data_IF_037236708346
#
_entry.id   IF_037236708346
#
_cell.length_a   1.000
_cell.length_b   1.000
_cell.length_c   1.000
_cell.angle_alpha   90.00
_cell.angle_beta   90.00
_cell.angle_gamma   90.00
#
_symmetry.space_group_name_H-M   'P 1'
#
loop_
_entity.id
_entity.type
_entity.pdbx_description
1 polymer ?
#
# COMPACT_ATOMS: atom_id res chain seq x y z
N UNK A 1 3.14 -1.50 10.62
CA UNK A 1 3.18 -0.70 9.26
C UNK A 1 4.32 -1.50 8.28
N UNK A 2 3.87 -2.46 7.50
CA UNK A 2 4.98 -3.29 6.43
C UNK A 2 4.55 -2.67 5.49
N UNK A 3 4.98 -1.08 5.40
CA UNK A 3 5.03 -0.64 3.61
C UNK A 3 6.90 -1.18 3.05
N UNK A 4 6.44 -1.04 1.68
CA UNK A 4 7.55 -1.67 0.87
C UNK A 4 8.80 -0.53 0.83
N UNK A 5 8.69 -0.24 2.75
CA UNK A 5 9.67 0.67 3.13
C UNK A 5 10.11 0.12 4.63
N UNK A 6 11.66 0.23 4.78
CA UNK A 6 12.33 0.21 5.98
C UNK A 6 13.29 0.95 6.91
N UNK A 7 12.28 0.99 8.38
CA UNK A 7 13.20 1.65 9.48
C UNK A 7 14.21 1.18 9.79
N UNK A 8 15.54 1.31 10.04
CA UNK A 8 16.43 1.13 10.52
C UNK A 8 16.39 1.49 12.11
N UNK A 9 16.83 0.99 13.04
CA UNK A 9 16.96 0.66 14.03
C UNK A 9 17.74 1.83 14.36
N UNK A 10 17.22 2.63 15.45
CA UNK A 10 17.27 4.06 15.55
C UNK A 10 18.91 3.87 16.20
N UNK A 11 20.02 5.05 15.88
CA UNK A 11 21.43 5.70 16.55
C UNK A 11 21.51 6.26 17.48
N UNK A 12 22.15 6.48 18.43
CA UNK A 12 22.46 7.72 19.34
C UNK A 12 23.54 8.83 18.84
N UNK A 13 23.72 9.79 18.52
CA UNK A 13 24.16 10.53 18.08
C UNK A 13 24.35 11.78 19.19
N UNK A 14 24.96 11.27 20.32
CA UNK A 14 25.63 12.34 21.22
C UNK A 14 24.09 12.85 22.03
N UNK A 15 23.23 11.98 22.30
CA UNK A 15 22.00 11.98 22.84
C UNK A 15 20.81 12.94 22.08
N UNK A 16 21.01 12.35 20.41
CA UNK A 16 19.99 13.07 19.77
C UNK A 16 19.87 11.18 19.04
N UNK A 17 18.79 10.89 18.90
CA UNK A 17 18.48 9.77 18.33
C UNK A 17 17.79 9.48 16.78
N UNK A 18 18.85 9.08 16.01
CA UNK A 18 18.95 9.29 14.74
C UNK A 18 18.30 8.08 13.98
N UNK A 19 17.56 8.18 12.80
CA UNK A 19 17.38 6.79 12.11
C UNK A 19 17.02 6.99 10.70
N UNK A 20 17.10 6.22 9.94
CA UNK A 20 17.03 6.63 7.94
C UNK A 20 16.01 5.43 7.97
N UNK A 21 15.03 5.84 6.92
CA UNK A 21 13.70 4.95 6.70
C UNK A 21 14.27 4.87 5.19
N UNK A 22 13.59 3.58 4.18
CA UNK A 22 14.16 3.21 2.48
C UNK A 22 12.43 3.28 2.63
N UNK A 23 12.09 3.79 1.33
CA UNK A 23 10.59 3.71 0.64
C UNK A 23 10.70 3.74 -0.85
N UNK A 24 10.44 2.39 -0.97
CA UNK A 24 9.77 2.50 -2.92
C UNK A 24 8.66 3.36 -3.18
N UNK A 25 8.71 3.51 -4.56
CA UNK A 25 7.32 4.70 -5.15
C UNK A 25 7.39 3.97 -6.31
N UNK A 26 6.09 3.76 -7.11
CA UNK A 26 5.02 3.05 -6.18
C UNK A 26 5.54 1.37 -5.34
N UNK A 27 5.25 1.49 -4.01
CA UNK A 27 5.61 0.46 -2.86
C UNK A 27 4.95 -1.16 -3.31
N UNK A 28 4.50 -1.38 -4.00
CA UNK A 28 4.59 -2.48 -5.10
C UNK A 28 4.76 -2.46 -6.12
N UNK A 29 6.19 -1.62 -7.13
CA UNK A 29 6.97 -2.01 -7.76
C UNK A 29 7.69 -3.23 -7.91
N UNK A 30 7.40 -3.74 -9.31
CA UNK A 30 7.67 -5.22 -9.85
C UNK A 30 8.42 -4.76 -11.38
N UNK A 31 9.53 -5.43 -11.58
CA UNK A 31 10.12 -5.48 -12.60
C UNK A 31 9.31 -5.57 -13.39
N UNK A 32 9.04 -4.32 -14.46
CA UNK A 32 8.49 -4.74 -15.85
C UNK A 32 7.18 -3.69 -15.62
N UNK A 33 6.70 -3.23 -14.68
CA UNK A 33 5.45 -2.39 -14.01
C UNK A 33 5.85 -0.97 -15.29
N UNK A 34 6.93 -0.02 -15.05
CA UNK A 34 7.27 1.07 -15.39
C UNK A 34 8.84 0.78 -15.74
N UNK A 35 9.54 1.67 -16.68
CA UNK A 35 10.82 1.88 -16.68
C UNK A 35 11.98 2.58 -15.67
N UNK A 36 11.06 2.95 -14.80
CA UNK A 36 11.47 3.62 -13.27
C UNK A 36 11.05 3.42 -12.32
N UNK A 37 11.74 3.65 -10.93
CA UNK A 37 10.41 3.64 -9.77
C UNK A 37 11.47 4.51 -9.02
N UNK A 38 11.00 5.42 -8.02
CA UNK A 38 11.41 5.97 -7.06
C UNK A 38 12.08 5.38 -6.03
N UNK A 39 13.35 5.39 -5.44
CA UNK A 39 13.76 5.35 -3.98
C UNK A 39 13.89 6.24 -3.34
N UNK A 40 13.18 6.81 -2.13
CA UNK A 40 13.68 7.69 -1.42
C UNK A 40 13.81 7.08 0.20
N UNK A 41 14.97 7.67 0.61
CA UNK A 41 16.14 7.51 1.97
C UNK A 41 16.02 8.83 3.11
N UNK A 42 15.39 8.56 4.03
CA UNK A 42 15.20 9.94 5.05
C UNK A 42 15.87 9.92 5.45
N UNK A 43 16.69 10.51 6.38
CA UNK A 43 17.72 10.40 7.56
C UNK A 43 16.87 11.75 8.82
N UNK A 44 16.60 11.16 9.95
CA UNK A 44 15.83 12.49 10.84
C UNK A 44 15.86 11.80 12.08
N UNK A 45 15.71 13.19 12.79
CA UNK A 45 15.54 12.70 14.17
C UNK A 45 14.13 11.89 15.08
N UNK A 46 14.39 10.56 15.46
CA UNK A 46 13.23 9.78 15.63
C UNK A 46 12.41 9.85 16.81
N UNK A 47 12.44 11.00 17.20
CA UNK A 47 11.90 11.16 18.88
C UNK A 47 10.35 12.65 18.05
N UNK A 48 11.34 13.39 17.19
CA UNK A 48 10.49 14.73 16.84
C UNK A 48 9.73 14.34 15.04
N UNK A 49 10.17 13.56 14.78
CA UNK A 49 10.26 12.95 12.98
C UNK A 49 10.52 14.19 12.36
N UNK A 50 11.46 14.81 12.76
CA UNK A 50 12.11 16.13 11.97
C UNK A 50 13.36 15.55 11.01
N UNK A 51 13.43 15.82 10.30
CA UNK A 51 14.57 15.57 8.85
C UNK A 51 15.57 16.65 9.53
N UNK A 52 17.03 15.80 9.17
CA UNK A 52 18.45 16.25 9.26
C UNK A 52 18.56 16.69 8.51
N UNK A 53 18.70 17.79 8.10
CA UNK A 53 19.30 18.86 6.76
C UNK A 53 21.22 18.65 6.50
N UNK A 54 21.39 18.73 5.15
CA UNK A 54 22.57 19.12 4.41
C UNK A 54 23.49 17.73 4.81
N UNK A 55 22.90 16.56 4.17
CA UNK A 55 23.33 15.20 4.56
C UNK A 55 24.03 14.39 3.20
N UNK A 56 24.88 14.45 3.55
CA UNK A 56 25.72 13.64 2.57
C UNK A 56 25.38 11.88 2.94
N UNK A 57 25.02 11.34 2.07
CA UNK A 57 24.92 9.94 1.80
C UNK A 57 25.29 9.07 1.01
N UNK A 58 26.24 7.78 1.75
CA UNK A 58 26.74 6.74 0.77
C UNK A 58 25.63 5.89 0.69
N UNK A 59 25.14 5.31 -0.26
CA UNK A 59 24.29 4.73 -0.70
C UNK A 59 25.00 3.23 -1.18
N UNK A 60 24.81 1.95 -0.78
CA UNK A 60 25.35 0.83 -1.50
C UNK A 60 23.69 0.06 -1.18
N UNK A 61 23.81 -0.54 -2.59
CA UNK A 61 22.38 -1.35 -2.58
C UNK A 61 22.93 -3.24 -2.68
N UNK A 62 22.68 -3.74 -2.31
CA UNK A 62 22.93 -5.41 -2.75
C UNK A 62 21.75 -6.46 -2.93
N UNK A 63 22.19 -7.29 -3.64
CA UNK A 63 21.18 -8.47 -3.69
C UNK A 63 21.50 -9.40 -4.01
N UNK A 64 20.88 -10.38 -3.44
CA UNK A 64 21.62 -11.77 -2.64
C UNK A 64 23.15 -11.47 -2.67
N UNK A 65 23.35 -10.70 -1.62
CA UNK A 65 24.57 -10.36 -1.37
C UNK A 65 25.48 -9.52 -2.09
N UNK A 66 25.14 -9.63 -3.69
CA UNK A 66 26.13 -9.12 -4.69
C UNK A 66 25.70 -7.32 -4.55
N UNK A 67 26.88 -6.58 -4.74
CA UNK A 67 26.76 -5.79 -4.91
C UNK A 67 26.24 -4.80 -5.70
N UNK A 68 25.09 -4.34 -6.02
CA UNK A 68 24.67 -3.67 -7.42
C UNK A 68 24.77 -2.11 -7.27
N UNK A 69 25.00 -1.67 -6.40
CA UNK A 69 24.82 -0.01 -6.33
C UNK A 69 26.20 0.43 -5.07
N UNK A 70 26.86 1.63 -5.33
CA UNK A 70 27.52 1.71 -4.60
C UNK A 70 28.16 3.45 -4.80
N UNK A 71 27.51 5.03 -4.36
CA UNK A 71 27.64 5.66 -4.55
C UNK A 71 27.63 6.73 -3.84
N UNK A 72 28.13 7.87 -4.12
CA UNK A 72 27.64 9.28 -2.72
C UNK A 72 26.27 10.44 -3.42
N UNK A 73 25.54 10.83 -2.64
CA UNK A 73 24.81 11.75 -2.65
C UNK A 73 24.87 12.85 -1.48
N UNK A 74 24.00 13.98 -1.96
CA UNK A 74 23.82 14.91 -1.33
C UNK A 74 22.57 15.66 -1.33
N UNK A 75 21.71 15.94 -0.31
CA UNK A 75 20.75 16.20 0.33
C UNK A 75 20.49 17.67 1.21
N UNK A 76 19.64 18.60 1.11
CA UNK A 76 19.93 19.55 1.46
C UNK A 76 18.82 19.29 2.70
N UNK A 77 17.80 19.07 2.41
CA UNK A 77 16.32 18.89 3.59
C UNK A 77 16.27 17.75 4.00
N UNK A 78 17.05 16.62 3.84
CA UNK A 78 17.66 14.93 4.65
C UNK A 78 16.92 14.19 4.35
N UNK A 79 16.10 14.44 2.91
CA UNK A 79 15.00 13.65 2.37
C UNK A 79 15.75 13.46 0.78
N UNK A 80 16.60 12.49 0.70
CA UNK A 80 17.10 11.84 -0.53
C UNK A 80 16.22 10.91 -1.48
N UNK A 81 15.82 11.19 -2.65
CA UNK A 81 14.91 10.89 -3.57
C UNK A 81 15.75 10.81 -4.70
N UNK A 82 15.99 9.54 -4.68
CA UNK A 82 16.42 8.50 -6.02
C UNK A 82 15.59 7.95 -6.96
N UNK A 83 15.92 7.99 -8.64
CA UNK A 83 14.85 7.51 -10.07
C UNK A 83 16.21 6.41 -10.09
N UNK A 84 15.67 5.31 -9.78
CA UNK A 84 15.83 4.30 -10.25
C UNK A 84 15.18 3.51 -11.84
N UNK A 85 16.29 3.04 -12.91
CA UNK A 85 15.83 2.72 -13.91
C UNK A 85 16.46 1.31 -14.23
N UNK A 86 15.66 0.14 -13.67
CA UNK A 86 16.44 -1.39 -13.57
C UNK A 86 16.76 -1.90 -15.17
N UNK A 87 17.82 -2.53 -15.66
CA UNK A 87 18.16 -2.82 -16.16
C UNK A 87 19.03 -4.52 -16.44
N UNK A 88 18.48 -5.25 -17.51
CA UNK A 88 19.20 -6.54 -17.39
C UNK A 88 20.21 -6.74 -18.35
N UNK A 89 21.07 -8.21 -18.35
CA UNK A 89 22.19 -8.02 -18.97
C UNK A 89 23.14 -8.04 -18.97
N UNK A 90 23.63 -7.13 -17.01
CA UNK A 90 24.88 -7.09 -16.95
C UNK A 90 25.96 -8.44 -17.21
N UNK A 91 27.23 -8.72 -18.04
CA UNK A 91 28.12 -9.53 -18.47
C UNK A 91 29.04 -9.52 -17.22
N UNK A 92 29.03 -8.67 -16.57
CA UNK A 92 29.97 -8.31 -15.65
C UNK A 92 29.99 -9.14 -14.18
N UNK A 93 31.02 -9.74 -13.56
CA UNK A 93 31.00 -10.62 -12.54
C UNK A 93 30.85 -9.70 -11.16
N UNK A 94 31.40 -8.47 -10.89
CA UNK A 94 30.74 -7.59 -9.91
C UNK A 94 29.39 -6.67 -10.84
N UNK A 95 28.12 -6.77 -10.38
CA UNK A 95 27.32 -6.41 -10.73
C UNK A 95 27.00 -4.87 -11.04
N UNK A 96 27.84 -4.32 -9.88
CA UNK A 96 27.81 -2.84 -9.77
C UNK A 96 28.77 -1.88 -10.90
N UNK A 97 29.27 -3.11 -11.59
CA UNK A 97 30.30 -2.37 -12.65
C UNK A 97 29.29 -2.04 -13.67
N UNK A 98 28.08 -2.41 -14.24
CA UNK A 98 27.11 -2.32 -15.04
C UNK A 98 25.91 -1.23 -14.39
N UNK A 99 26.56 -0.48 -13.49
CA UNK A 99 25.26 0.57 -12.86
C UNK A 99 26.22 1.67 -12.81
N UNK A 100 25.05 2.59 -13.53
CA UNK A 100 25.71 4.21 -14.14
C UNK A 100 24.55 4.84 -13.37
N UNK A 101 25.39 6.09 -12.85
CA UNK A 101 25.01 7.53 -12.37
C UNK A 101 24.65 8.67 -13.25
N UNK A 102 23.60 9.37 -13.13
CA UNK A 102 23.63 10.43 -13.84
C UNK A 102 22.86 11.58 -12.57
N UNK A 103 23.67 12.75 -12.74
CA UNK A 103 22.89 13.79 -12.11
C UNK A 103 24.06 14.90 -12.10
N UNK A 104 23.90 16.03 -11.54
CA UNK A 104 24.35 16.88 -10.69
C UNK A 104 24.91 16.89 -9.95
N UNK A 105 26.40 17.04 -9.59
CA UNK A 105 27.06 16.82 -8.37
C UNK A 105 27.99 17.92 -7.49
N UNK A 106 27.13 18.02 -6.07
CA UNK A 106 27.42 19.38 -5.44
C UNK A 106 29.15 19.61 -5.26
N UNK A 107 28.99 20.82 -5.46
CA UNK A 107 30.96 21.13 -5.67
C UNK A 107 31.55 20.74 -4.63
N UNK A 108 30.82 20.60 -3.59
CA UNK A 108 31.29 20.73 -1.86
C UNK A 108 31.43 19.32 -1.29
N UNK A 109 30.18 18.73 -1.12
CA UNK A 109 30.24 17.56 -0.50
C UNK A 109 30.36 16.42 -1.52
N UNK A 110 30.34 16.47 -3.07
CA UNK A 110 30.89 15.53 -3.94
C UNK A 110 29.93 14.73 -4.48
N UNK A 111 28.92 14.44 -4.10
CA UNK A 111 27.81 13.68 -4.17
C UNK A 111 26.70 13.90 -5.61
N UNK A 112 26.48 13.14 -5.96
CA UNK A 112 25.22 13.68 -6.54
C UNK A 112 24.23 14.41 -6.22
N UNK A 113 23.12 15.52 -6.47
CA UNK A 113 22.30 15.99 -5.77
C UNK A 113 20.94 16.29 -6.50
N UNK A 114 19.73 16.67 -6.07
CA UNK A 114 18.74 17.05 -6.48
C UNK A 114 18.72 18.81 -6.53
N UNK A 115 18.39 19.37 -7.45
CA UNK A 115 18.51 21.16 -7.98
C UNK A 115 17.66 21.25 -8.44
N UNK A 116 16.39 21.54 -8.01
CA UNK A 116 15.02 22.02 -8.45
C UNK A 116 14.29 21.03 -8.92
N UNK A 117 13.83 20.62 -10.21
CA UNK A 117 13.07 19.07 -10.47
C UNK A 117 14.16 17.87 -10.81
N UNK A 118 14.92 17.87 -10.93
CA UNK A 118 16.21 17.14 -11.12
C UNK A 118 16.61 16.13 -10.05
N UNK A 119 16.74 15.08 -9.85
CA UNK A 119 16.58 14.02 -8.74
C UNK A 119 17.86 13.20 -9.49
N UNK A 120 18.67 12.82 -9.20
CA UNK A 120 19.58 12.04 -9.40
C UNK A 120 19.05 10.28 -9.92
N UNK A 121 19.87 9.87 -10.80
CA UNK A 121 19.18 8.57 -11.64
C UNK A 121 20.24 7.67 -11.18
N UNK A 122 19.74 6.22 -11.34
CA UNK A 122 20.57 5.35 -11.35
C UNK A 122 19.92 3.97 -12.23
N UNK A 123 20.92 3.90 -13.00
CA UNK A 123 20.58 3.10 -14.06
C UNK A 123 21.70 1.71 -13.98
N UNK A 124 21.08 0.25 -13.70
CA UNK A 124 21.94 -0.92 -13.76
C UNK A 124 20.64 -1.75 -13.62
N UNK A 125 21.46 -2.61 -12.72
CA UNK A 125 20.75 -4.46 -12.30
C UNK A 125 20.35 -4.23 -11.02
N UNK A 126 19.26 -2.88 -10.67
CA UNK A 126 18.80 -2.72 -9.49
C UNK A 126 17.33 -2.92 -9.59
N UNK A 127 16.70 -3.63 -8.80
CA UNK A 127 15.11 -3.83 -8.86
C UNK A 127 14.62 -4.84 -10.42
N UNK A 128 15.96 -4.95 -10.69
CA UNK A 128 15.48 -5.97 -12.09
C UNK A 128 14.81 -7.74 -11.39
N UNK A 129 14.62 -7.95 -10.80
CA UNK A 129 14.16 -8.86 -10.35
C UNK A 129 13.14 -9.24 -8.71
N UNK A 130 12.60 -10.18 -8.29
CA UNK A 130 12.17 -9.79 -6.99
C UNK A 130 12.66 -10.37 -5.74
N UNK A 131 12.51 -10.58 -4.89
CA UNK A 131 12.87 -10.64 -3.76
C UNK A 131 13.70 -9.90 -2.64
N UNK A 132 14.75 -10.04 -1.88
CA UNK A 132 14.95 -8.92 -1.04
C UNK A 132 16.38 -7.92 -1.65
N UNK A 133 15.92 -6.54 -1.10
CA UNK A 133 18.14 -5.93 -1.56
C UNK A 133 17.72 -5.25 0.19
N UNK A 134 19.44 -5.74 0.40
CA UNK A 134 19.48 -4.62 1.41
C UNK A 134 20.13 -3.46 0.85
N UNK A 135 19.70 -2.16 1.40
CA UNK A 135 20.05 -1.03 1.35
C UNK A 135 21.12 -0.13 2.63
N UNK A 136 22.24 -0.42 2.44
CA UNK A 136 22.74 0.21 3.79
C UNK A 136 22.98 1.47 2.83
N UNK A 137 23.02 2.60 3.93
CA UNK A 137 22.92 3.97 4.18
C UNK A 137 23.99 4.64 5.22
N UNK A 138 25.19 4.91 4.69
CA UNK A 138 26.01 5.88 5.76
C UNK A 138 25.93 7.13 5.54
N UNK A 139 25.91 7.66 6.75
CA UNK A 139 25.65 9.10 6.75
C UNK A 139 27.39 9.75 6.56
N UNK A 140 27.71 10.34 6.11
CA UNK A 140 29.09 11.11 6.66
C UNK A 140 28.88 11.86 7.05
N UNK A 141 30.10 11.99 8.41
CA UNK A 141 29.78 13.65 9.13
C UNK A 141 28.62 14.00 9.84
N UNK A 142 27.85 12.74 9.44
CA UNK A 142 27.03 13.00 10.85
C UNK A 142 27.09 14.35 11.91
N UNK A 143 26.48 15.23 11.78
CA UNK A 143 26.74 16.46 12.70
C UNK A 143 25.41 16.60 14.16
N UNK A 144 25.44 16.03 15.63
CA UNK A 144 24.55 16.93 16.32
C UNK A 144 24.30 18.57 16.29
N UNK A 145 23.02 19.04 15.70
CA UNK A 145 22.94 20.27 15.75
C UNK A 145 23.55 21.31 17.20
N UNK A 146 22.85 20.40 18.47
CA UNK A 146 23.29 20.99 19.82
C UNK A 146 24.34 21.35 20.17
N UNK A 147 25.11 20.03 19.93
CA UNK A 147 26.45 19.46 20.64
C UNK A 147 27.78 19.81 19.65
N UNK A 148 27.32 19.47 18.61
CA UNK A 148 28.08 19.91 17.10
C UNK A 148 29.15 19.07 17.18
N UNK A 149 28.58 17.35 17.69
CA UNK A 149 29.70 16.66 17.84
C UNK A 149 29.22 15.80 16.11
N UNK A 150 30.40 15.55 15.83
CA UNK A 150 30.59 15.18 14.25
C UNK A 150 31.08 13.47 14.21
N UNK A 151 30.38 12.90 13.33
CA UNK A 151 30.42 10.80 13.01
C UNK A 151 29.81 10.43 11.98
N UNK A 152 30.49 9.21 11.53
CA UNK A 152 29.99 8.68 10.40
C UNK A 152 28.89 7.61 10.76
N UNK A 153 27.89 7.60 11.01
CA UNK A 153 26.80 6.58 11.19
C UNK A 153 26.54 5.45 9.57
N UNK A 154 26.08 4.26 9.95
CA UNK A 154 25.94 3.30 9.18
C UNK A 154 24.66 2.86 10.08
N UNK A 155 23.61 2.63 8.72
CA UNK A 155 22.34 2.32 8.43
C UNK A 155 22.26 1.03 7.59
N UNK A 156 21.36 -0.14 8.11
CA UNK A 156 20.81 -1.06 7.38
C UNK A 156 19.32 -1.50 6.84
N UNK A 157 18.66 -0.94 5.55
CA UNK A 157 17.06 -1.63 5.53
C UNK A 157 16.74 -2.11 4.74
N UNK A 158 15.87 -2.96 4.30
CA UNK A 158 15.68 -4.15 3.73
C UNK A 158 14.61 -3.19 2.69
N UNK A 159 14.32 -3.66 1.47
CA UNK A 159 13.33 -3.68 0.33
C UNK A 159 12.67 -5.01 0.06
N UNK A 160 11.62 -4.94 -0.14
CA UNK A 160 11.37 -6.73 -0.69
C UNK A 160 10.10 -6.14 -1.75
N UNK A 161 10.90 -7.09 -3.16
CA UNK A 161 10.38 -6.48 -4.29
C UNK A 161 9.09 -7.55 -4.73
N UNK A 162 8.20 -7.81 -5.01
CA UNK A 162 7.24 -9.02 -5.56
C UNK A 162 7.43 -9.66 -6.24
N UNK A 163 7.55 -10.54 -6.21
CA UNK A 163 7.11 -11.80 -7.55
C UNK A 163 6.10 -11.28 -7.77
N UNK A 164 5.78 -11.51 -9.44
CA UNK A 164 5.01 -10.78 -10.39
C UNK A 164 4.54 -11.75 -11.45
N UNK A 165 3.17 -12.56 -11.48
CA UNK A 165 2.91 -13.58 -11.92
C UNK A 165 1.22 -12.77 -12.94
N UNK A 166 0.89 -12.99 -14.22
CA UNK A 166 0.31 -13.65 -14.86
C UNK A 166 -0.52 -14.01 -15.54
N UNK A 167 -1.82 -14.58 -14.61
CA UNK A 167 -2.57 -15.67 -15.29
C UNK A 167 -3.72 -15.42 -16.61
N UNK A 168 -4.16 -15.92 -17.53
CA UNK A 168 -4.75 -15.47 -18.13
C UNK A 168 -6.05 -16.20 -18.15
N UNK A 169 -7.14 -15.80 -17.85
CA UNK A 169 -8.42 -16.40 -17.74
C UNK A 169 -9.42 -16.28 -18.60
N UNK A 170 -10.29 -17.25 -19.18
CA UNK A 170 -10.81 -17.42 -20.52
C UNK A 170 -12.77 -17.86 -19.38
N UNK A 171 -13.60 -16.60 -19.61
CA UNK A 171 -15.02 -16.88 -19.42
C UNK A 171 -15.59 -17.81 -20.31
N UNK A 172 -16.78 -17.78 -19.95
CA UNK A 172 -17.76 -19.05 -20.91
C UNK A 172 -18.11 -18.30 -21.84
N UNK A 173 -17.98 -16.91 -22.11
CA UNK A 173 -18.15 -16.09 -23.34
C UNK A 173 -17.30 -15.54 -23.86
N UNK A 174 -15.97 -16.48 -23.71
CA UNK A 174 -14.71 -16.43 -24.89
C UNK A 174 -14.02 -15.74 -24.73
N UNK A 175 -14.51 -14.25 -23.65
CA UNK A 175 -13.71 -13.65 -23.37
C UNK A 175 -12.23 -13.56 -22.50
N UNK A 176 -11.02 -13.30 -22.98
CA UNK A 176 -9.89 -13.12 -22.06
C UNK A 176 -9.53 -12.72 -21.29
N UNK A 177 -9.56 -12.55 -20.08
CA UNK A 177 -8.77 -11.28 -19.29
C UNK A 177 -7.47 -11.55 -18.34
N UNK A 178 -6.67 -10.93 -18.26
CA UNK A 178 -5.24 -11.24 -17.59
C UNK A 178 -5.52 -10.46 -16.17
N UNK A 179 -5.22 -11.30 -15.14
CA UNK A 179 -4.97 -11.38 -13.78
C UNK A 179 -3.83 -11.58 -13.23
N UNK A 180 -2.99 -10.24 -12.92
CA UNK A 180 -1.63 -9.92 -12.23
C UNK A 180 -1.82 -10.03 -11.12
N UNK A 181 -0.76 -10.83 -10.91
CA UNK A 181 -0.97 -11.48 -9.39
C UNK A 181 0.20 -10.89 -8.41
N UNK A 182 0.75 -9.89 -7.64
CA UNK A 182 1.92 -9.65 -7.32
C UNK A 182 2.26 -10.25 -5.59
N UNK A 183 2.96 -11.18 -5.34
CA UNK A 183 3.50 -11.82 -4.10
C UNK A 183 4.48 -11.27 -3.62
N UNK A 184 4.74 -11.28 -2.13
CA UNK A 184 5.59 -10.83 -1.55
C UNK A 184 5.94 -12.48 -0.65
N UNK A 185 5.51 -13.33 -1.35
CA UNK A 185 5.53 -14.36 -0.19
C UNK A 185 5.96 -15.52 -1.69
N UNK A 186 7.26 -15.17 -2.11
CA UNK A 186 7.09 -15.83 -3.51
C UNK A 186 6.49 -16.25 -4.25
N UNK A 187 6.57 -17.07 -5.52
CA UNK A 187 6.10 -17.72 -6.62
C UNK A 187 5.09 -17.88 -6.08
N UNK A 188 3.53 -18.09 -6.65
CA UNK A 188 2.42 -18.38 -6.15
C UNK A 188 2.70 -19.63 -6.93
N UNK A 189 1.54 -20.76 -6.81
CA UNK A 189 1.16 -22.29 -7.62
C UNK A 189 -0.62 -22.54 -7.75
N UNK A 190 -1.50 -23.07 -7.99
CA UNK A 190 -2.10 -23.69 -8.34
C UNK A 190 -3.56 -22.48 -8.97
N UNK A 191 -2.89 -21.29 -9.49
CA UNK A 191 -4.01 -20.62 -9.54
C UNK A 191 -5.14 -21.18 -10.41
N UNK A 192 -6.64 -20.81 -9.97
CA UNK A 192 -7.82 -21.16 -10.33
C UNK A 192 -8.54 -19.96 -10.35
N UNK A 193 -9.36 -19.89 -11.50
CA UNK A 193 -10.37 -19.24 -11.73
C UNK A 193 -11.88 -19.78 -12.02
N UNK A 194 -12.65 -19.89 -10.73
CA UNK A 194 -14.09 -20.72 -11.14
C UNK A 194 -15.27 -19.67 -11.23
N UNK A 195 -16.15 -19.43 -12.32
CA UNK A 195 -16.65 -18.16 -13.14
C UNK A 195 -17.68 -18.66 -12.20
N UNK A 196 -18.18 -19.77 -11.92
CA UNK A 196 -19.86 -20.06 -11.32
C UNK A 196 -20.01 -20.02 -10.09
N UNK A 197 -18.62 -19.93 -9.11
CA UNK A 197 -18.92 -19.30 -8.15
C UNK A 197 -17.71 -17.48 -7.75
N UNK A 198 -17.52 -17.48 -8.87
CA UNK A 198 -16.87 -16.11 -8.97
C UNK A 198 -15.78 -15.79 -8.03
N UNK A 199 -15.05 -17.54 -8.27
CA UNK A 199 -13.99 -17.45 -7.00
C UNK A 199 -12.39 -17.38 -7.86
N UNK A 200 -11.61 -16.67 -7.01
CA UNK A 200 -10.00 -16.82 -7.54
C UNK A 200 -9.18 -17.43 -6.07
N UNK A 201 -8.40 -18.56 -6.67
CA UNK A 201 -7.65 -19.36 -5.59
C UNK A 201 -6.51 -19.82 -6.33
N UNK A 202 -5.68 -19.74 -5.07
CA UNK A 202 -4.42 -20.39 -5.61
C UNK A 202 -3.40 -20.50 -3.98
N UNK A 203 -2.18 -20.89 -4.19
CA UNK A 203 -1.39 -21.16 -3.13
C UNK A 203 -0.22 -20.66 -2.82
N UNK A 204 0.47 -20.29 -2.10
CA UNK A 204 1.15 -19.13 -1.48
C UNK A 204 2.62 -20.17 -0.75
N UNK A 205 3.57 -19.78 -1.29
CA UNK A 205 4.50 -20.23 -0.24
C UNK A 205 4.52 -19.97 1.08
N UNK A 206 4.90 -20.46 2.28
CA UNK A 206 5.05 -20.00 3.67
C UNK A 206 5.33 -20.49 4.27
N UNK A 207 7.05 -19.91 5.27
CA UNK A 207 7.69 -20.63 6.01
C UNK A 207 7.37 -19.92 7.24
N UNK A 208 6.77 -20.96 8.27
CA UNK A 208 6.47 -20.85 9.42
C UNK A 208 7.37 -21.01 10.57
N UNK A 209 8.48 -21.17 9.97
CA UNK A 209 10.08 -20.78 11.18
C UNK A 209 11.00 -19.55 10.54
N UNK A 210 10.32 -19.32 9.38
CA UNK A 210 11.35 -17.58 9.34
C UNK A 210 10.46 -16.69 9.71
N UNK A 211 11.30 -15.75 10.65
CA UNK A 211 10.69 -14.74 11.08
C UNK A 211 11.43 -14.05 10.66
N UNK A 212 11.47 -13.44 9.13
CA UNK A 212 11.99 -12.63 8.47
C UNK A 212 10.67 -11.92 8.22
N UNK A 213 11.15 -10.64 7.26
CA UNK A 213 9.50 -9.72 6.45
C UNK A 213 9.05 -10.65 5.76
N UNK A 214 9.30 -12.16 5.05
CA UNK A 214 8.63 -13.17 4.87
C UNK A 214 7.39 -13.35 5.57
N UNK A 215 7.75 -13.43 6.37
CA UNK A 215 6.59 -14.03 7.54
C UNK A 215 5.23 -13.05 7.49
N UNK A 216 4.70 -12.65 6.99
CA UNK A 216 3.42 -11.52 6.58
C UNK A 216 3.20 -12.42 5.26
N UNK A 217 1.68 -12.25 5.00
CA UNK A 217 0.86 -12.53 3.46
C UNK A 217 0.52 -11.07 3.00
N UNK A 218 1.11 -11.24 2.19
CA UNK A 218 0.92 -9.89 1.01
C UNK A 218 0.79 -9.85 -0.33
N UNK A 219 -0.45 -10.10 -0.67
CA UNK A 219 -0.83 -10.15 -2.29
C UNK A 219 -1.17 -8.76 -2.74
N UNK A 220 -1.21 -8.89 -3.80
CA UNK A 220 -2.15 -7.51 -4.54
C UNK A 220 -2.21 -8.26 -6.16
N UNK A 221 -3.64 -8.39 -6.58
CA UNK A 221 -4.59 -9.10 -7.14
C UNK A 221 -4.71 -7.83 -8.20
N UNK A 222 -4.54 -7.88 -9.11
CA UNK A 222 -4.74 -6.57 -10.32
C UNK A 222 -5.47 -6.93 -11.76
N UNK A 223 -6.82 -6.61 -11.81
CA UNK A 223 -7.27 -7.35 -13.01
C UNK A 223 -8.10 -6.15 -13.90
N UNK A 224 -8.36 -6.02 -14.97
CA UNK A 224 -9.02 -4.67 -15.88
C UNK A 224 -10.21 -4.66 -15.30
N UNK A 225 -10.48 -3.47 -15.32
CA UNK A 225 -12.16 -2.86 -14.89
C UNK A 225 -13.64 -3.66 -15.33
N UNK A 226 -12.74 -4.06 -16.69
CA UNK A 226 -14.08 -4.83 -17.12
C UNK A 226 -14.39 -6.40 -17.15
N UNK A 227 -13.55 -6.84 -16.04
CA UNK A 227 -13.26 -8.05 -15.83
C UNK A 227 -14.36 -7.69 -14.45
N UNK A 228 -15.99 -8.01 -14.58
CA UNK A 228 -17.31 -8.25 -13.60
C UNK A 228 -16.99 -9.20 -12.65
N UNK A 229 -17.04 -10.31 -12.91
CA UNK A 229 -17.11 -11.55 -11.96
C UNK A 229 -16.38 -10.67 -10.04
N UNK A 230 -15.50 -10.10 -10.27
CA UNK A 230 -15.10 -9.23 -9.16
C UNK A 230 -15.19 -7.81 -8.79
N UNK A 231 -16.43 -6.96 -8.43
CA UNK A 231 -16.68 -5.89 -8.46
C UNK A 231 -16.20 -5.23 -6.86
N UNK A 232 -16.06 -3.73 -7.16
CA UNK A 232 -16.53 -2.72 -5.71
C UNK A 232 -17.39 -3.04 -5.22
N UNK A 233 -18.58 -2.99 -6.43
CA UNK A 233 -19.92 -3.23 -5.59
C UNK A 233 -20.69 -4.66 -4.96
N UNK A 234 -19.61 -5.42 -4.51
CA UNK A 234 -19.41 -7.12 -4.00
C UNK A 234 -18.95 -7.15 -2.98
N UNK A 235 -19.78 -7.14 -1.83
CA UNK A 235 -18.83 -7.83 -0.58
C UNK A 235 -18.21 -8.84 -1.10
N UNK A 236 -16.53 -8.87 -0.36
CA UNK A 236 -15.45 -9.94 -0.66
C UNK A 236 -15.19 -10.61 0.77
N UNK A 237 -15.31 -12.32 0.42
CA UNK A 237 -14.89 -12.67 1.46
C UNK A 237 -13.45 -13.46 0.75
N UNK A 238 -12.25 -13.67 1.70
CA UNK A 238 -11.54 -13.64 2.08
C UNK A 238 -10.87 -14.63 2.80
N UNK A 239 -10.23 -16.20 2.52
CA UNK A 239 -9.75 -16.72 3.26
C UNK A 239 -8.54 -17.73 3.02
N UNK A 240 -7.91 -18.05 4.26
CA UNK A 240 -6.91 -18.73 3.93
C UNK A 240 -6.81 -20.07 4.82
N UNK A 241 -6.58 -21.30 3.62
CA UNK A 241 -6.93 -22.70 4.30
C UNK A 241 -8.23 -22.53 4.60
N UNK A 242 -9.45 -22.23 4.13
CA UNK A 242 -10.87 -22.02 4.47
C UNK A 242 -11.16 -21.54 5.57
N UNK A 243 -9.81 -20.19 6.27
CA UNK A 243 -10.67 -19.73 7.34
C UNK A 243 -11.08 -17.92 6.59
N UNK A 244 -11.78 -17.66 6.74
CA UNK A 244 -11.90 -16.39 6.76
C UNK A 244 -11.33 -15.19 6.88
N UNK A 245 -10.91 -14.48 6.97
CA UNK A 245 -10.02 -13.19 7.40
C UNK A 245 -10.70 -12.23 7.40
N UNK A 246 -10.59 -10.81 8.92
CA UNK A 246 -11.22 -10.35 8.97
C UNK A 246 -10.84 -9.03 7.53
N UNK A 247 -12.09 -8.11 7.25
CA UNK A 247 -11.39 -7.17 6.00
C UNK A 247 -11.11 -6.13 6.85
N UNK A 248 -10.13 -5.70 8.05
CA UNK A 248 -9.16 -4.97 7.92
C UNK A 248 -8.12 -5.58 7.50
N UNK A 249 -7.79 -6.59 6.80
CA UNK A 249 -6.98 -7.10 6.50
C UNK A 249 -6.52 -7.02 5.11
N UNK A 250 -8.30 -6.30 4.07
CA UNK A 250 -7.72 -6.50 2.79
C UNK A 250 -8.86 -5.27 2.33
N UNK A 251 -7.96 -4.93 0.84
CA UNK A 251 -8.89 -3.41 0.12
C UNK A 251 -8.59 -3.82 -0.43
N UNK A 252 -10.29 -3.30 -1.11
CA UNK A 252 -10.31 -3.45 -3.18
C UNK A 252 -10.15 -1.89 -2.97
N UNK A 253 -9.60 -1.72 -4.21
CA UNK A 253 -9.03 -0.36 -4.60
C UNK A 253 -9.29 0.05 -6.16
N UNK A 254 -10.27 1.28 -6.71
CA UNK A 254 -10.53 1.55 -7.70
C UNK A 254 -9.40 2.56 -8.01
N UNK A 255 -8.70 3.54 -7.58
CA UNK A 255 -8.15 4.32 -8.07
C UNK A 255 -6.93 4.27 -9.12
N UNK A 256 -6.77 3.56 -9.80
CA UNK A 256 -6.46 3.16 -11.10
C UNK A 256 -7.46 3.29 -11.92
N UNK A 257 -7.03 4.15 -13.41
CA UNK A 257 -8.17 4.50 -14.26
C UNK A 257 -8.28 2.86 -14.96
N UNK A 258 -7.08 2.01 -15.08
CA UNK A 258 -7.79 1.02 -16.32
C UNK A 258 -8.17 -0.08 -15.40
N UNK A 259 -7.41 -0.40 -14.20
CA UNK A 259 -7.01 -1.47 -13.29
C UNK A 259 -8.32 -1.66 -12.01
N UNK A 260 -9.10 -2.49 -11.63
CA UNK A 260 -8.80 -2.55 -9.83
C UNK A 260 -7.70 -3.55 -9.23
N UNK A 261 -7.81 -3.68 -7.96
CA UNK A 261 -6.69 -4.04 -7.14
C UNK A 261 -7.30 -4.50 -5.79
N UNK A 262 -7.33 -5.64 -5.65
CA UNK A 262 -7.12 -6.23 -4.17
C UNK A 262 -5.77 -6.55 -3.76
N UNK A 263 -6.04 -5.63 -2.64
CA UNK A 263 -4.55 -5.82 -1.42
C UNK A 263 -5.36 -6.71 -0.38
N UNK A 264 -4.17 -7.78 0.28
CA UNK A 264 -4.36 -8.36 1.10
C UNK A 264 -3.06 -8.52 1.86
N UNK A 265 -3.17 -8.03 3.42
CA UNK A 265 -2.04 -8.04 3.95
C UNK A 265 -2.22 -8.53 5.28
N UNK A 266 -2.28 -9.54 5.68
CA UNK A 266 -2.21 -10.25 7.14
C UNK A 266 -0.69 -10.30 8.05
N UNK A 267 -0.82 -9.46 8.75
CA UNK A 267 0.56 -9.41 9.91
C UNK A 267 0.64 -10.69 10.36
N UNK A 268 1.80 -11.48 10.67
CA UNK A 268 2.70 -12.59 11.12
C UNK A 268 1.51 -13.20 12.63
N UNK A 269 1.27 -11.60 13.52
CA UNK A 269 0.91 -11.97 14.81
C UNK A 269 -0.78 -12.15 14.77
N UNK A 270 -1.58 -12.05 13.72
CA UNK A 270 -2.87 -12.42 13.01
C UNK A 270 -2.48 -13.64 12.56
N UNK A 271 -1.81 -14.14 12.19
CA UNK A 271 -1.76 -15.48 11.20
C UNK A 271 -1.54 -16.50 12.27
N UNK A 272 -0.96 -15.78 13.41
CA UNK A 272 0.08 -16.94 14.47
C UNK A 272 -1.23 -17.42 15.28
N UNK A 273 -2.28 -16.41 15.32
CA UNK A 273 -3.72 -16.72 16.23
C UNK A 273 -4.34 -17.32 15.67
N UNK A 274 -4.47 -17.88 14.47
CA UNK A 274 -5.06 -19.11 13.75
C UNK A 274 -3.99 -19.84 13.04
N UNK A 275 -2.87 -19.93 13.39
CA UNK A 275 -2.14 -21.38 12.89
C UNK A 275 -2.63 -22.71 13.10
N UNK A 276 -3.12 -22.62 14.46
CA UNK A 276 -3.12 -24.00 14.08
C UNK A 276 -4.75 -24.67 13.61
N UNK A 277 -5.39 -23.81 13.03
CA UNK A 277 -6.52 -23.94 12.16
C UNK A 277 -6.02 -23.89 10.41
N UNK A 278 -5.06 -23.33 10.57
CA UNK A 278 -4.63 -23.05 8.96
C UNK A 278 -3.60 -24.40 8.55
N UNK A 279 -2.62 -24.68 9.83
CA UNK A 279 -2.02 -26.14 9.59
C UNK A 279 -2.81 -27.20 9.26
N UNK A 280 -3.85 -27.49 10.10
CA UNK A 280 -4.84 -28.73 10.08
C UNK A 280 -5.26 -28.90 8.43
N UNK A 281 -5.35 -28.07 8.14
CA UNK A 281 -6.24 -28.37 6.93
C UNK A 281 -5.25 -28.68 5.30
N UNK A 282 -3.99 -28.30 5.26
CA UNK A 282 -3.12 -28.18 4.21
C UNK A 282 -1.73 -28.79 5.03
N UNK A 283 -0.94 -28.72 3.71
CA UNK A 283 0.98 -29.39 3.93
C UNK A 283 1.30 -27.69 5.06
N UNK A 284 1.86 -28.18 5.93
CA UNK A 284 3.03 -27.12 6.51
C UNK A 284 3.39 -25.83 5.64
N UNK A 285 3.98 -26.11 3.98
CA UNK A 285 4.97 -25.19 3.45
C UNK A 285 4.03 -24.22 2.62
N UNK A 286 2.00 -24.60 2.52
CA UNK A 286 1.78 -23.86 1.63
C UNK A 286 0.00 -23.14 1.95
N UNK A 287 -0.07 -22.15 2.04
CA UNK A 287 -1.00 -21.74 2.40
C UNK A 287 -2.30 -21.05 1.06
N UNK A 288 -3.32 -22.12 0.88
CA UNK A 288 -4.15 -21.81 -0.15
C UNK A 288 -5.05 -20.40 0.66
N UNK A 289 -5.02 -19.31 -0.70
CA UNK A 289 -5.88 -17.85 -0.51
C UNK A 289 -7.08 -18.34 -1.46
N UNK A 290 -8.19 -17.67 -0.98
CA UNK A 290 -9.38 -17.83 -1.90
C UNK A 290 -9.81 -16.65 -1.78
N UNK A 291 -10.46 -16.43 -2.98
CA UNK A 291 -11.27 -14.31 -3.06
C UNK A 291 -12.47 -14.82 -3.79
N UNK A 292 -13.55 -15.04 -2.81
CA UNK A 292 -14.94 -15.22 -3.36
C UNK A 292 -15.78 -13.73 -3.53
N UNK A 293 -16.03 -13.64 -4.49
CA UNK A 293 -17.26 -12.07 -4.79
C UNK A 293 -18.44 -12.92 -4.24
N UNK A 294 -18.86 -11.71 -3.21
CA UNK A 294 -20.51 -12.44 -2.50
C UNK A 294 -21.77 -11.03 -2.99
N UNK A 295 -22.44 -11.24 -2.12
CA UNK A 295 -23.34 -10.16 -2.48
C UNK A 295 -23.28 -8.89 -2.37
N UNK A 296 -24.33 -8.15 -3.20
CA UNK A 296 -23.81 -7.19 -3.65
C UNK A 296 -24.34 -6.16 -2.18
N UNK A 297 -22.97 -5.05 -2.20
CA UNK A 297 -23.26 -4.26 -0.97
C UNK A 297 -24.22 -2.70 -1.46
N UNK A 298 -24.70 -2.22 -0.38
CA UNK A 298 -24.98 -0.66 -0.58
C UNK A 298 -24.28 -0.09 0.18
N UNK A 299 -24.34 1.66 -0.79
CA UNK A 299 -23.58 2.03 -0.25
C UNK A 299 -24.18 3.69 0.48
N UNK A 300 -23.50 4.42 1.25
CA UNK A 300 -24.22 5.72 1.60
C UNK A 300 -23.37 6.37 1.08
N UNK A 301 -23.67 7.76 0.80
CA UNK A 301 -23.18 8.75 0.19
C UNK A 301 -23.32 10.33 0.45
N UNK A 302 -22.76 10.81 0.63
CA UNK A 302 -22.59 12.49 0.12
C UNK A 302 -22.13 13.46 -0.88
N UNK A 303 -22.78 14.01 -1.22
CA UNK A 303 -22.42 15.40 -1.95
C UNK A 303 -21.45 16.78 -1.70
N UNK A 304 -20.70 17.06 -2.02
CA UNK A 304 -20.25 18.19 -1.75
C UNK A 304 -20.38 19.10 -3.02
N UNK A 305 -20.78 20.34 -3.53
CA UNK A 305 -20.62 21.07 -4.61
C UNK A 305 -19.42 22.46 -4.24
N UNK A 306 -18.53 22.35 -5.02
CA UNK A 306 -18.29 23.58 -5.13
C UNK A 306 -18.22 25.31 -6.31
N UNK A 307 -17.76 25.92 -5.98
CA UNK A 307 -18.08 27.27 -6.90
C UNK A 307 -17.54 27.16 -8.17
N UNK A 308 -16.98 26.08 -8.48
CA UNK A 308 -16.11 26.34 -10.33
C UNK A 308 -16.39 24.92 -11.11
N UNK A 309 -18.23 24.30 -10.07
CA UNK A 309 -18.73 23.32 -10.98
C UNK A 309 -18.00 21.80 -10.54
N UNK A 310 -17.08 21.76 -9.90
CA UNK A 310 -16.58 20.24 -9.34
C UNK A 310 -17.80 19.77 -8.29
N UNK A 311 -17.99 18.76 -8.22
CA UNK A 311 -19.01 17.86 -7.34
C UNK A 311 -17.76 16.96 -6.73
N UNK A 312 -17.73 16.94 -5.47
CA UNK A 312 -17.40 15.67 -4.62
C UNK A 312 -18.06 14.79 -4.00
N UNK A 313 -18.15 13.91 -4.70
CA UNK A 313 -19.14 12.85 -4.13
C UNK A 313 -18.36 11.70 -3.26
N UNK A 314 -18.67 11.45 -1.80
CA UNK A 314 -17.92 10.74 -1.06
C UNK A 314 -19.32 9.41 -1.04
N UNK A 315 -18.66 8.15 -1.03
CA UNK A 315 -19.32 7.02 -0.45
C UNK A 315 -18.89 5.86 0.40
N UNK A 316 -19.09 4.75 0.78
CA UNK A 316 -18.58 4.21 1.61
C UNK A 316 -19.28 2.69 2.13
N UNK A 317 -19.10 1.91 2.04
CA UNK A 317 -20.18 0.74 2.28
C UNK A 317 -21.18 0.95 3.70
N UNK A 318 -22.53 0.59 3.57
CA UNK A 318 -23.60 0.99 4.58
C UNK A 318 -23.49 -0.14 5.93
N UNK A 319 -23.07 -1.41 5.79
CA UNK A 319 -23.03 -2.60 6.28
C UNK A 319 -21.89 -2.00 7.31
N UNK A 320 -20.54 -1.30 7.13
CA UNK A 320 -19.44 -1.18 8.04
C UNK A 320 -19.60 -0.92 9.19
N UNK A 321 -18.65 -1.38 10.01
CA UNK A 321 -19.18 -0.88 11.39
C UNK A 321 -18.26 0.28 11.64
N UNK A 322 -18.60 1.29 12.85
CA UNK A 322 -17.61 2.02 13.15
C UNK A 322 -16.70 0.88 14.77
N UNK A 323 -15.48 1.51 14.91
CA UNK A 323 -14.48 0.49 15.79
C UNK A 323 -13.64 0.04 14.53
N UNK A 324 -13.54 0.35 13.42
CA UNK A 324 -12.73 -0.37 12.51
C UNK A 324 -12.59 0.87 11.56
N UNK A 325 -11.38 0.29 10.57
CA UNK A 325 -11.59 1.22 9.14
C UNK A 325 -12.22 0.99 8.23
N UNK A 326 -13.02 2.00 7.49
CA UNK A 326 -13.89 2.09 6.62
C UNK A 326 -13.59 2.63 6.00
N UNK A 327 -13.66 2.04 4.33
CA UNK A 327 -13.15 2.62 3.30
C UNK A 327 -13.65 3.43 2.98
N UNK A 328 -13.29 4.77 2.11
CA UNK A 328 -14.46 5.76 1.74
C UNK A 328 -13.45 6.02 0.34
N UNK A 329 -14.55 5.99 -0.57
CA UNK A 329 -14.63 6.57 -1.96
C UNK A 329 -14.65 7.92 -2.52
N UNK A 330 -13.76 8.16 -3.03
CA UNK A 330 -14.11 10.42 -3.42
C UNK A 330 -13.90 10.19 -4.78
N UNK A 331 -15.16 10.54 -5.51
CA UNK A 331 -15.45 10.88 -6.96
C UNK A 331 -15.63 12.18 -7.20
N UNK A 332 -14.55 12.65 -7.82
CA UNK A 332 -14.72 14.03 -8.64
C UNK A 332 -15.22 14.45 -10.01
N UNK A 333 -16.17 15.05 -10.25
CA UNK A 333 -16.69 15.23 -11.69
C UNK A 333 -17.39 16.82 -12.26
N UNK A 334 -17.71 16.98 -12.95
CA UNK A 334 -17.81 18.28 -13.42
C UNK A 334 -19.75 18.72 -13.58
N UNK A 335 -20.05 19.54 -13.18
CA UNK A 335 -21.27 20.02 -13.73
C UNK A 335 -22.31 18.90 -15.03
N UNK A 336 -21.61 18.03 -16.09
CA UNK A 336 -21.69 17.14 -17.20
C UNK A 336 -21.53 15.99 -16.88
N UNK A 337 -21.39 15.70 -15.28
CA UNK A 337 -20.91 14.57 -15.26
C UNK A 337 -19.61 13.57 -15.91
N UNK A 338 -18.89 14.44 -15.62
CA UNK A 338 -17.18 14.35 -17.05
C UNK A 338 -16.29 14.21 -15.26
N UNK A 339 -15.29 13.13 -15.54
CA UNK A 339 -14.21 13.22 -14.24
C UNK A 339 -13.43 14.16 -14.44
N UNK A 340 -13.12 14.99 -13.10
CA UNK A 340 -12.49 16.07 -13.10
C UNK A 340 -10.49 15.33 -12.76
N UNK A 341 -9.21 14.94 -13.77
CA UNK A 341 -8.39 14.98 -13.47
C UNK A 341 -7.60 15.51 -12.60
N UNK A 342 -6.66 15.26 -12.19
CA UNK A 342 -5.35 15.32 -11.45
C UNK A 342 -5.82 16.52 -10.49
N UNK A 343 -6.86 15.99 -10.11
CA UNK A 343 -7.18 17.16 -8.79
C UNK A 343 -6.53 16.84 -7.56
N UNK A 344 -6.10 17.98 -6.93
CA UNK A 344 -5.81 18.11 -5.59
C UNK A 344 -6.90 18.54 -4.73
N UNK A 345 -6.26 17.85 -3.44
CA UNK A 345 -7.65 18.36 -2.71
C UNK A 345 -7.06 17.82 -1.15
N UNK A 346 -7.76 17.93 -0.10
CA UNK A 346 -7.46 17.81 1.25
C UNK A 346 -8.81 18.16 2.25
N UNK A 347 -8.90 16.65 3.36
CA UNK A 347 -10.11 16.85 3.85
C UNK A 347 -9.89 16.30 5.24
N UNK A 348 -11.14 16.67 6.02
CA UNK A 348 -11.29 16.83 7.62
C UNK A 348 -11.79 16.03 7.96
N UNK A 349 -12.41 14.55 9.26
CA UNK A 349 -13.83 14.54 9.79
C UNK A 349 -14.04 15.06 10.53
N UNK A 350 -14.28 15.83 11.54
CA UNK A 350 -15.20 15.89 12.76
C UNK A 350 -16.42 15.31 13.17
N UNK A 351 -16.45 14.86 14.57
CA UNK A 351 -17.60 14.41 15.14
C UNK A 351 -18.63 15.47 16.09
N UNK A 352 -19.98 14.89 16.13
CA UNK A 352 -20.83 16.29 16.60
C UNK A 352 -20.10 17.50 17.60
N UNK A 353 -18.72 16.90 18.36
CA UNK A 353 -19.01 17.78 19.58
C UNK A 353 -17.61 18.51 18.88
N UNK A 354 -17.45 18.53 17.64
CA UNK A 354 -16.34 19.57 16.59
C UNK A 354 -15.30 18.93 17.06
N UNK A 355 -14.91 17.87 17.36
CA UNK A 355 -13.28 16.94 17.93
C UNK A 355 -13.00 16.56 16.52
N UNK A 356 -11.61 16.88 16.08
CA UNK A 356 -11.36 16.11 15.10
C UNK A 356 -10.95 14.42 15.32
N UNK A 357 -11.55 14.25 14.15
CA UNK A 357 -11.36 12.33 14.17
C UNK A 357 -10.50 12.07 13.40
N UNK A 358 -10.50 12.36 12.10
CA UNK A 358 -9.64 12.16 11.03
C UNK A 358 -9.22 14.10 10.37
N UNK A 359 -7.95 14.09 10.20
CA UNK A 359 -7.76 15.02 9.18
C UNK A 359 -6.22 14.61 8.39
N UNK A 360 -6.57 14.79 7.18
CA UNK A 360 -5.04 15.27 6.27
C UNK A 360 -4.60 16.44 5.56
N UNK A 361 -4.77 17.49 6.57
CA UNK A 361 -5.08 19.13 6.36
C UNK A 361 -3.01 18.89 6.93
N UNK A 362 -2.20 19.93 6.27
CA UNK A 362 -0.99 19.64 6.90
C UNK A 362 0.16 18.93 6.67
N UNK A 363 -0.74 17.89 5.84
CA UNK A 363 0.35 17.05 5.36
C UNK A 363 1.17 17.19 4.70
N UNK A 364 2.86 17.36 4.69
CA UNK A 364 3.60 18.19 3.90
C UNK A 364 3.77 17.40 2.86
N UNK A 365 3.04 17.64 1.85
CA UNK A 365 3.86 17.17 0.30
C UNK A 365 3.79 18.42 -0.59
N UNK A 366 5.31 18.06 -1.96
CA UNK A 366 5.36 19.43 -2.31
C UNK A 366 4.36 19.99 -3.07
N UNK A 367 2.82 19.62 -3.31
CA UNK A 367 2.01 20.13 -3.25
C UNK A 367 1.05 19.66 -2.64
N UNK A 368 0.15 21.30 -1.91
CA UNK A 368 -1.04 21.03 -1.00
C UNK A 368 -1.68 19.96 -1.02
N UNK A 369 -2.08 19.04 -0.83
CA UNK A 369 -2.83 18.15 -1.13
C UNK A 369 -2.64 16.69 -1.39
N UNK A 370 -3.55 15.67 -1.81
CA UNK A 370 -3.66 14.31 -2.07
C UNK A 370 -4.22 14.36 -3.59
N UNK A 371 -3.31 13.79 -4.74
CA UNK A 371 -3.78 13.76 -6.06
C UNK A 371 -4.85 13.08 -6.06
N UNK A 372 -5.95 13.23 -6.91
CA UNK A 372 -7.32 12.00 -7.93
C UNK A 372 -6.87 11.99 -9.10
N UNK A 373 -5.95 11.16 -9.59
CA UNK A 373 -5.09 11.25 -11.14
C UNK A 373 -6.47 11.44 -12.58
N UNK A 374 -7.29 10.37 -11.80
CA UNK A 374 -8.38 10.60 -12.64
C UNK A 374 -10.09 10.62 -11.99
N UNK A 375 -9.47 11.70 -10.75
CA UNK A 375 -10.78 12.25 -10.10
C UNK A 375 -11.42 11.31 -9.11
N UNK A 376 -10.69 9.71 -8.46
CA UNK A 376 -11.08 8.99 -7.88
C UNK A 376 -9.90 9.11 -6.69
N UNK A 377 -10.07 8.70 -5.87
CA UNK A 377 -8.71 8.50 -4.43
C UNK A 377 -10.10 7.26 -3.63
N UNK A 378 -9.36 6.57 -3.27
CA UNK A 378 -9.80 6.06 -1.63
C UNK A 378 -8.95 6.34 -0.73
N UNK A 379 -9.22 5.74 0.50
CA UNK A 379 -8.43 6.26 1.94
C UNK A 379 -9.52 4.95 3.05
N UNK A 380 -9.27 3.88 3.65
CA UNK A 380 -9.49 3.50 4.57
C UNK A 380 -9.48 4.30 5.61
N UNK A 381 -10.25 4.70 6.69
CA UNK A 381 -10.65 5.81 7.42
C UNK A 381 -10.89 5.19 8.88
N UNK A 382 -10.27 4.88 9.98
CA UNK A 382 -10.52 4.71 11.56
C UNK A 382 -11.93 5.65 12.03
N UNK A 383 -13.18 5.15 11.99
CA UNK A 383 -14.12 5.73 12.62
C UNK A 383 -14.28 5.24 13.53
N UNK A 384 -14.22 6.03 14.86
CA UNK A 384 -14.27 5.73 16.22
C UNK A 384 -15.63 4.72 16.80
N UNK A 385 -16.85 5.52 16.67
CA UNK A 385 -18.13 5.05 17.41
C UNK A 385 -19.49 5.32 16.57
N UNK A 386 -20.79 5.00 16.59
CA UNK A 386 -21.64 5.72 15.69
C UNK A 386 -21.97 7.10 16.16
N UNK A 387 -22.48 7.35 15.26
CA UNK A 387 -22.78 8.96 15.12
C UNK A 387 -22.66 9.87 14.18
N UNK A 388 -23.40 10.95 14.83
CA UNK A 388 -22.49 12.01 13.47
C UNK A 388 -21.74 12.64 12.90
N UNK A 389 -21.03 13.06 11.87
CA UNK A 389 -20.00 13.73 11.66
C UNK A 389 -20.04 14.67 10.57
N UNK A 390 -19.23 15.14 10.58
CA UNK A 390 -19.03 16.80 9.67
C UNK A 390 -17.44 15.92 8.70
N UNK A 391 -18.62 15.88 7.34
CA UNK A 391 -17.20 15.87 6.32
C UNK A 391 -16.73 17.15 5.85
N UNK A 392 -15.51 18.23 5.92
CA UNK A 392 -15.01 18.95 5.27
C UNK A 392 -13.68 18.67 4.35
N UNK A 393 -13.96 18.93 2.97
CA UNK A 393 -13.17 18.92 1.64
C UNK A 393 -12.54 20.32 1.32
N UNK A 394 -11.68 20.26 0.85
CA UNK A 394 -10.92 21.48 0.24
C UNK A 394 -9.93 21.28 -0.83
N UNK A 395 -10.46 21.80 -2.28
CA UNK A 395 -10.08 21.30 -3.33
C UNK A 395 -8.79 22.49 -3.15
N UNK A 396 -7.52 22.34 -3.18
CA UNK A 396 -6.38 22.68 -3.39
C UNK A 396 -5.59 23.10 -5.00
N UNK A 397 -6.04 22.56 -5.46
CA UNK A 397 -5.55 22.46 -6.87
C UNK A 397 -5.53 21.69 -8.33
N UNK A 398 -5.34 21.86 -8.88
CA UNK A 398 -5.13 20.75 -10.41
C UNK A 398 -4.11 20.82 -11.13
N UNK A 399 -3.82 19.58 -11.38
CA UNK A 399 -2.64 19.73 -12.64
C UNK A 399 -1.36 20.07 -11.82
N UNK A 400 -0.83 19.79 -10.62
CA UNK A 400 0.33 19.81 -9.92
C UNK A 400 0.02 21.66 -9.93
N UNK A 401 -0.72 22.37 -9.75
CA UNK A 401 -0.91 23.95 -9.46
C UNK A 401 -1.60 23.80 -8.43
N UNK A 402 -1.75 24.62 -7.50
CA UNK A 402 -2.29 25.10 -6.44
C UNK A 402 -3.30 26.11 -7.34
N UNK A 403 -4.57 26.18 -6.32
CA UNK A 403 -5.27 27.48 -6.74
C UNK A 403 -5.31 28.99 -5.40
N UNK A 404 -5.16 29.92 -6.31
CA UNK A 404 -5.12 30.73 -5.86
C UNK A 404 -6.39 31.36 -4.27
N UNK A 405 -7.11 30.80 -4.82
CA UNK A 405 -8.04 30.51 -3.76
C UNK A 405 -8.27 28.64 -3.10
N UNK A 406 -8.20 28.12 -1.95
CA UNK A 406 -9.00 27.70 -2.14
C UNK A 406 -10.41 27.35 -2.08
N UNK A 407 -10.88 26.21 -2.56
CA UNK A 407 -12.47 26.14 -2.69
C UNK A 407 -13.16 24.66 -1.48
N UNK A 408 -14.15 25.44 -0.53
CA UNK A 408 -14.24 24.58 0.88
C UNK A 408 -15.49 24.45 0.39
N UNK A 409 -16.04 23.11 0.92
CA UNK A 409 -17.19 22.84 1.08
C UNK A 409 -17.65 21.30 2.08
N UNK A 410 -18.79 21.72 3.19
CA UNK A 410 -18.79 20.98 3.99
C UNK A 410 -20.42 19.93 4.02
N UNK A 411 -20.03 18.77 4.37
CA UNK A 411 -21.60 17.68 4.87
C UNK A 411 -21.70 17.27 5.81
N UNK A 412 -22.35 16.76 6.61
CA UNK A 412 -22.61 16.07 7.40
C UNK A 412 -23.09 14.36 7.02
N UNK A 413 -22.88 13.42 7.78
CA UNK A 413 -23.01 11.97 7.87
C UNK A 413 -23.20 11.38 8.59
N UNK A 414 -23.84 10.48 8.68
CA UNK A 414 -23.70 9.76 10.09
C UNK A 414 -23.83 8.22 9.69
N UNK A 415 -22.82 7.44 10.65
CA UNK A 415 -22.16 6.18 11.11
C UNK A 415 -23.20 5.23 11.76
N UNK A 416 -23.71 4.93 11.97
CA UNK A 416 -24.79 3.76 12.47
C UNK A 416 -24.29 2.63 12.56
N UNK A 417 -23.87 1.28 13.49
CA UNK A 417 -23.75 0.03 13.58
C UNK A 417 -25.35 -0.15 13.08
N UNK A 418 -25.31 -0.99 11.87
CA UNK A 418 -26.23 -1.62 12.08
C UNK A 418 -26.74 -2.51 13.10
N UNK A 419 -27.62 -1.88 13.48
CA UNK A 419 -28.32 -3.37 14.66
C UNK A 419 -28.26 -4.32 14.14
N UNK A 420 -28.17 -5.30 14.15
CA UNK A 420 -27.80 -6.71 13.82
C UNK A 420 -29.80 -7.02 14.33
N UNK A 421 -30.92 -6.95 13.67
CA UNK A 421 -31.54 -7.05 13.19
C UNK A 421 -31.48 -8.62 12.94
N UNK A 422 -31.65 -9.20 13.77
CA UNK A 422 -31.16 -11.16 13.14
C UNK A 422 -32.72 -11.07 12.62
N UNK A 423 -32.21 -10.49 11.12
CA UNK A 423 -33.14 -11.14 10.03
C UNK A 423 -33.16 -12.55 10.75
N UNK A 424 -33.85 -13.04 10.85
CA UNK A 424 -33.64 -14.84 10.73
C UNK A 424 -33.55 -15.15 9.07
N UNK A 425 -32.53 -15.18 9.30
CA UNK A 425 -31.72 -15.79 8.33
C UNK A 425 -32.35 -17.28 8.28
N UNK A 426 -33.26 -18.27 8.13
CA UNK A 426 -33.18 -19.30 7.69
C UNK A 426 -31.65 -19.73 7.22
N UNK A 427 -30.97 -19.53 7.91
CA UNK A 427 -30.00 -20.08 7.27
C UNK A 427 -29.95 -21.24 6.99
N UNK A 428 -29.97 -22.11 5.78
CA UNK A 428 -29.82 -23.47 5.86
C UNK A 428 -28.42 -23.88 6.15
N UNK A 429 -28.37 -24.42 7.39
CA UNK A 429 -26.92 -24.67 7.59
C UNK A 429 -26.84 -25.90 6.68
N UNK A 430 -25.71 -25.81 5.96
CA UNK A 430 -25.06 -26.30 4.76
C UNK A 430 -25.22 -28.43 5.01
N UNK A 431 -25.87 -29.09 4.41
CA UNK A 431 -26.00 -30.57 5.04
C UNK A 431 -24.92 -30.81 5.40
N UNK A 432 -23.73 -30.38 5.02
CA UNK A 432 -22.18 -31.17 5.68
C UNK A 432 -22.10 -30.44 7.11
N UNK A 433 -22.66 -29.52 8.07
CA UNK A 433 -22.88 -29.13 9.40
C UNK A 433 -23.67 -29.57 9.94
N UNK A 434 -24.82 -30.33 9.49
CA UNK A 434 -25.74 -31.18 9.77
C UNK A 434 -25.51 -32.31 10.39
N UNK A 435 -24.58 -33.12 9.24
CA UNK A 435 -24.24 -34.27 9.24
C UNK A 435 -22.87 -34.62 10.29
N UNK A 436 -22.19 -33.15 10.43
CA UNK A 436 -21.07 -33.35 12.00
C UNK A 436 -21.99 -33.47 12.59
N UNK A 437 -22.88 -32.83 13.09
CA UNK A 437 -23.27 -32.39 14.59
C UNK A 437 -24.20 -33.45 14.80
N UNK A 438 -24.80 -34.35 13.40
CA UNK A 438 -25.35 -35.85 14.03
C UNK A 438 -23.98 -36.62 14.28
N UNK A 439 -23.42 -36.60 13.51
CA UNK A 439 -21.99 -37.67 14.24
C UNK A 439 -21.56 -37.29 15.32
N UNK A 440 -21.89 -36.13 15.80
CA UNK A 440 -20.97 -35.56 17.06
C UNK A 440 -21.98 -36.00 18.01
N UNK A 441 -23.49 -35.41 18.06
CA UNK A 441 -24.67 -36.14 19.04
C UNK A 441 -24.72 -38.08 19.00
N UNK A 442 -24.23 -38.56 17.99
CA UNK A 442 -24.01 -39.74 17.89
C UNK A 442 -23.03 -40.17 18.69
N UNK A 443 -21.87 -39.51 19.36
CA UNK A 443 -20.95 -39.99 19.60
C UNK A 443 -19.28 -40.97 18.72
N UNK A 444 -19.63 -40.35 17.24
CA UNK A 444 -19.27 -41.06 16.46
C UNK A 444 -17.51 -40.63 16.38
N UNK A 445 -17.30 -39.55 16.97
CA UNK A 445 -16.17 -38.39 16.71
C UNK A 445 -16.12 -38.10 18.20
#
# INVERSE_FOLDING_TARGET
QHHSGSLAPPIDLDGLKVAVSTTLFPEDFSYGDSKSTNLSIRFFDSETDVNIQSVTYRVKIFQDSNLVANEYFYDEDGKLDLKIKPTTGCQEKELWKCTVYNGEKHAIAGGYYARGDSIPTIQGPIFDKSGQYSVQVSIVGATNPKTLTTQDLLFETFLHLPEKQIFEIKTASAEEFPISVKSHNDEISNFEFDETLNKISYEIPFDWNDHSHSSIINQIISFNKDFSSISEYNDLLISLNDVEIDNEFYEFNISNPDKNSIKIEVPYENLLQIKDKLISKSNNDLIKLEILSGEKINFNDIKLSFDNDVVGEIYWNSELNPGKKIPFTFSFYDGNNVSVKDLLFVYGITDSSGKEVWSNIGTGQKYLGILAPDGIYQESIFIPTDGEYEFKLILTGQYSNNFENFLVSTSNFEINSQSILTKETTSTIPNWIKNNAEWWAAGAI
#
